data_IF_372349583566
#
_entry.id   IF_372349583566
#
_cell.length_a   1.000
_cell.length_b   1.000
_cell.length_c   1.000
_cell.angle_alpha   90.00
_cell.angle_beta   90.00
_cell.angle_gamma   90.00
#
_symmetry.space_group_name_H-M   'P 1'
#
loop_
_entity.id
_entity.type
_entity.pdbx_description
1 polymer ?
#
# COMPACT_ATOMS: atom_id res chain seq x y z
N UNK A 1 -21.12 -30.84 -10.35
CA UNK A 1 -21.78 -29.21 -10.72
C UNK A 1 -22.66 -29.35 -11.98
N UNK A 2 -23.81 -28.67 -11.87
CA UNK A 2 -25.09 -29.03 -13.15
C UNK A 2 -24.40 -27.95 -13.86
N UNK A 3 -23.82 -27.93 -15.22
CA UNK A 3 -23.59 -27.39 -16.37
C UNK A 3 -24.78 -26.69 -17.69
N UNK A 4 -25.93 -26.00 -16.76
CA UNK A 4 -27.32 -25.95 -17.02
C UNK A 4 -26.20 -24.50 -17.80
N UNK A 5 -27.40 -24.31 -18.73
CA UNK A 5 -27.21 -22.52 -19.36
C UNK A 5 -27.33 -21.40 -18.45
N UNK A 6 -28.27 -21.54 -17.37
CA UNK A 6 -28.33 -20.88 -16.86
C UNK A 6 -27.48 -20.58 -15.77
N UNK A 7 -27.15 -21.36 -15.10
CA UNK A 7 -25.96 -21.25 -13.95
C UNK A 7 -24.49 -20.57 -15.27
N UNK A 8 -24.07 -20.96 -16.29
CA UNK A 8 -23.14 -20.06 -17.06
C UNK A 8 -23.67 -18.38 -17.26
N UNK A 9 -24.85 -18.41 -17.68
CA UNK A 9 -25.51 -16.69 -17.81
C UNK A 9 -25.18 -16.15 -16.37
N UNK A 10 -25.80 -16.83 -14.77
CA UNK A 10 -25.91 -15.88 -13.76
C UNK A 10 -23.98 -15.90 -13.52
N UNK A 11 -23.49 -16.72 -13.34
CA UNK A 11 -21.72 -16.64 -13.16
C UNK A 11 -21.59 -15.29 -14.09
N UNK A 12 -21.64 -14.95 -15.22
CA UNK A 12 -20.99 -14.47 -15.97
C UNK A 12 -21.84 -13.31 -15.87
N UNK A 13 -22.77 -12.94 -15.50
CA UNK A 13 -23.60 -11.54 -15.17
C UNK A 13 -23.26 -11.29 -13.81
N UNK A 14 -22.65 -11.88 -12.82
CA UNK A 14 -21.91 -11.53 -11.55
C UNK A 14 -20.81 -11.70 -11.88
N UNK A 15 -19.54 -12.17 -12.78
CA UNK A 15 -18.62 -11.78 -13.27
C UNK A 15 -18.77 -10.08 -13.91
N UNK A 16 -19.67 -10.02 -14.56
CA UNK A 16 -19.51 -8.80 -15.40
C UNK A 16 -20.16 -7.46 -14.40
N UNK A 17 -21.23 -7.79 -13.67
CA UNK A 17 -21.31 -6.65 -12.31
C UNK A 17 -20.13 -6.33 -11.47
N UNK A 18 -19.15 -7.47 -11.36
CA UNK A 18 -18.26 -7.43 -10.66
C UNK A 18 -17.08 -6.16 -11.47
N UNK A 19 -16.59 -6.52 -12.38
CA UNK A 19 -15.56 -5.86 -13.53
C UNK A 19 -16.32 -4.58 -13.77
N UNK A 20 -17.78 -4.05 -13.94
CA UNK A 20 -18.22 -3.14 -13.73
C UNK A 20 -18.09 -1.81 -12.26
N UNK A 21 -18.05 -2.66 -11.57
CA UNK A 21 -17.56 -1.90 -9.87
C UNK A 21 -16.53 -1.65 -9.57
N UNK A 22 -15.38 -2.31 -10.21
CA UNK A 22 -14.38 -2.04 -10.34
C UNK A 22 -13.68 -1.19 -11.16
N UNK A 23 -14.34 -0.86 -12.37
CA UNK A 23 -14.04 0.04 -13.23
C UNK A 23 -14.51 1.20 -13.27
N UNK A 24 -16.19 1.55 -12.13
CA UNK A 24 -16.34 2.65 -11.65
C UNK A 24 -16.01 3.25 -10.56
N UNK A 25 -15.24 2.35 -9.74
CA UNK A 25 -14.61 2.91 -8.98
C UNK A 25 -13.10 3.28 -9.64
N UNK A 26 -12.07 2.60 -10.10
CA UNK A 26 -11.03 3.06 -10.97
C UNK A 26 -11.17 4.78 -11.76
N UNK A 27 -12.93 4.54 -12.50
CA UNK A 27 -12.72 6.25 -13.36
C UNK A 27 -12.79 7.15 -11.74
N UNK A 28 -13.95 6.93 -10.96
CA UNK A 28 -13.61 7.42 -9.61
C UNK A 28 -12.52 8.06 -9.18
N UNK A 29 -11.57 7.30 -9.12
CA UNK A 29 -9.95 7.87 -8.81
C UNK A 29 -9.31 8.61 -9.39
N UNK A 30 -9.60 8.27 -10.92
CA UNK A 30 -8.68 9.03 -12.05
C UNK A 30 -9.85 10.41 -11.85
N UNK A 31 -10.58 10.58 -11.65
CA UNK A 31 -11.38 12.10 -11.70
C UNK A 31 -11.13 12.62 -10.23
N UNK A 32 -10.97 12.32 -9.15
CA UNK A 32 -10.49 12.49 -7.85
C UNK A 32 -8.84 13.23 -8.12
N UNK A 33 -8.92 14.54 -8.92
CA UNK A 33 -7.81 15.09 -8.61
C UNK A 33 -6.89 15.69 -7.83
N UNK A 34 -6.57 14.84 -7.13
CA UNK A 34 -5.14 15.13 -5.76
C UNK A 34 -5.97 15.86 -4.52
N UNK A 35 -7.86 15.54 -4.45
CA UNK A 35 -8.52 16.66 -3.46
C UNK A 35 -7.97 15.84 -2.31
N UNK A 36 -7.70 14.65 -1.63
CA UNK A 36 -8.39 14.21 -0.52
C UNK A 36 -7.87 12.92 -0.17
N UNK A 37 -6.35 12.55 -0.15
CA UNK A 37 -5.46 11.22 0.37
C UNK A 37 -5.84 10.92 1.52
N UNK A 38 -6.76 11.11 2.96
CA UNK A 38 -7.34 10.75 3.22
C UNK A 38 -8.24 9.73 2.92
N UNK A 39 -9.12 10.27 1.84
CA UNK A 39 -10.49 9.22 1.72
C UNK A 39 -9.94 8.24 0.75
N UNK A 40 -8.62 8.71 -0.08
CA UNK A 40 -8.20 7.41 -0.67
C UNK A 40 -7.89 6.30 0.47
N UNK A 41 -7.20 6.69 0.97
CA UNK A 41 -6.59 5.76 2.54
C UNK A 41 -7.76 5.11 2.93
N UNK A 42 -8.89 5.97 3.51
CA UNK A 42 -10.46 5.21 4.27
C UNK A 42 -10.71 4.28 3.27
N UNK A 43 -10.50 4.52 1.77
CA UNK A 43 -11.34 3.49 0.77
C UNK A 43 -10.55 2.16 0.65
N UNK A 44 -9.06 2.58 0.43
CA UNK A 44 -8.40 1.42 0.37
C UNK A 44 -8.06 0.82 1.44
N UNK A 45 -8.06 0.91 3.00
CA UNK A 45 -8.64 0.36 3.87
C UNK A 45 -9.95 -0.51 4.04
N UNK A 46 -10.74 0.52 3.63
CA UNK A 46 -12.01 -0.29 3.58
C UNK A 46 -12.36 -1.77 2.52
N UNK A 47 -11.71 -1.38 1.27
CA UNK A 47 -11.37 -2.46 0.22
C UNK A 47 -10.65 -3.79 1.02
N UNK A 48 -9.70 -3.43 1.79
CA UNK A 48 -8.50 -4.24 2.14
C UNK A 48 -9.51 -5.17 3.49
N UNK A 49 -9.99 -4.81 4.29
CA UNK A 49 -10.92 -5.18 5.41
C UNK A 49 -12.03 -5.71 5.12
N UNK A 50 -12.93 -5.91 3.66
CA UNK A 50 -13.93 -6.39 2.81
C UNK A 50 -13.03 -7.94 2.57
N UNK A 51 -11.98 -7.61 2.13
CA UNK A 51 -11.03 -8.68 1.69
C UNK A 51 -10.58 -9.61 2.62
N UNK A 52 -10.02 -9.56 3.36
CA UNK A 52 -9.67 -10.32 4.64
C UNK A 52 -11.07 -10.72 5.40
N UNK A 53 -12.46 -10.01 5.44
CA UNK A 53 -13.46 -10.74 5.92
C UNK A 53 -13.73 -11.98 4.98
N UNK A 54 -13.53 -11.87 3.76
CA UNK A 54 -14.05 -12.79 2.95
C UNK A 54 -13.30 -13.91 2.78
N UNK A 55 -12.30 -13.72 2.67
CA UNK A 55 -10.97 -14.44 2.64
C UNK A 55 -11.04 -15.48 3.86
N UNK A 56 -11.08 -15.07 5.28
CA UNK A 56 -11.21 -15.77 6.63
C UNK A 56 -12.62 -16.11 7.39
N UNK A 57 -13.40 -15.88 6.59
CA UNK A 57 -14.67 -16.28 7.42
C UNK A 57 -15.42 -16.99 6.31
N UNK A 58 -15.24 -16.56 4.93
CA UNK A 58 -15.89 -17.45 3.39
C UNK A 58 -15.26 -18.35 3.04
N UNK A 59 -14.45 -18.11 2.78
CA UNK A 59 -13.35 -19.34 1.53
C UNK A 59 -12.20 -19.72 2.33
N UNK A 60 -11.91 -19.50 3.57
CA UNK A 60 -11.09 -20.26 4.46
C UNK A 60 -12.14 -21.38 4.78
N UNK A 61 -12.93 -21.26 5.46
CA UNK A 61 -13.84 -21.93 6.33
C UNK A 61 -14.77 -23.16 4.98
N UNK A 62 -15.42 -22.58 3.96
CA UNK A 62 -15.79 -23.58 3.33
C UNK A 62 -14.64 -24.47 2.56
N UNK A 63 -13.56 -23.63 2.31
CA UNK A 63 -12.58 -24.46 1.78
C UNK A 63 -11.74 -25.68 3.10
N UNK A 64 -11.74 -25.39 3.78
CA UNK A 64 -11.97 -25.80 5.24
C UNK A 64 -12.70 -26.97 5.52
N UNK A 65 -14.28 -27.35 5.30
CA UNK A 65 -14.93 -27.96 5.27
C UNK A 65 -14.81 -29.05 4.08
N UNK A 66 -14.52 -28.86 2.92
CA UNK A 66 -14.47 -29.18 1.38
C UNK A 66 -13.17 -30.42 1.51
N UNK A 67 -12.11 -30.12 2.45
CA UNK A 67 -10.75 -30.94 3.14
C UNK A 67 -10.90 -31.71 4.24
N UNK A 68 -11.47 -31.39 5.29
CA UNK A 68 -12.09 -32.04 6.09
C UNK A 68 -13.08 -33.27 5.81
N UNK A 69 -14.10 -33.25 4.71
CA UNK A 69 -15.02 -34.00 4.39
C UNK A 69 -14.65 -34.95 3.61
N UNK A 70 -13.16 -34.66 2.90
CA UNK A 70 -12.44 -35.51 2.12
C UNK A 70 -11.29 -36.70 3.08
N UNK A 71 -10.68 -36.45 3.83
CA UNK A 71 -9.19 -36.51 4.49
C UNK A 71 -9.70 -36.83 5.39
N UNK A 72 -10.77 -36.33 6.80
CA UNK A 72 -10.82 -36.86 7.75
C UNK A 72 -10.86 -35.47 8.52
N UNK A 73 -11.26 -35.43 10.08
CA UNK A 73 -11.28 -34.17 10.49
C UNK A 73 -10.20 -33.73 10.76
N UNK A 74 -9.15 -34.40 11.79
CA UNK A 74 -7.75 -34.16 12.32
C UNK A 74 -6.88 -33.91 11.31
N UNK A 75 -6.70 -34.27 10.47
CA UNK A 75 -6.20 -34.44 8.92
C UNK A 75 -6.57 -33.37 7.89
N UNK A 76 -7.83 -33.16 7.98
CA UNK A 76 -7.95 -31.61 7.03
C UNK A 76 -7.72 -30.43 7.97
N UNK A 77 -7.86 -30.36 8.83
CA UNK A 77 -8.02 -29.56 9.70
C UNK A 77 -6.31 -28.81 9.23
N UNK A 78 -5.64 -29.27 9.82
CA UNK A 78 -4.18 -30.08 9.48
C UNK A 78 -3.35 -29.27 7.75
N UNK A 79 -4.15 -29.57 7.05
CA UNK A 79 -4.14 -29.43 5.36
C UNK A 79 -4.59 -28.18 5.44
N UNK A 80 -5.25 -27.98 5.84
CA UNK A 80 -6.27 -26.51 5.43
C UNK A 80 -5.20 -25.36 5.76
N UNK A 81 -4.91 -25.49 6.97
CA UNK A 81 -3.98 -24.37 7.60
C UNK A 81 -2.70 -24.56 6.64
N UNK A 82 -1.96 -25.35 6.69
CA UNK A 82 -0.57 -25.30 5.74
C UNK A 82 -0.97 -25.19 4.36
N UNK A 83 -2.09 -25.14 3.62
CA UNK A 83 -2.54 -24.77 2.56
C UNK A 83 -2.32 -23.27 2.76
N UNK A 84 -3.29 -22.62 3.73
CA UNK A 84 -3.44 -20.85 3.97
C UNK A 84 -2.08 -20.48 3.82
N UNK A 85 -0.76 -21.07 4.44
CA UNK A 85 0.29 -20.33 4.66
C UNK A 85 1.08 -20.40 3.52
N UNK A 86 1.11 -21.45 2.89
CA UNK A 86 1.68 -21.76 1.57
C UNK A 86 1.38 -20.71 0.24
N UNK A 87 -0.18 -20.97 0.66
CA UNK A 87 -0.94 -19.37 -0.26
C UNK A 87 -0.16 -18.13 -0.30
N UNK A 88 -0.40 -17.82 1.25
CA UNK A 88 0.76 -16.98 1.56
C UNK A 88 2.10 -16.75 1.19
N UNK A 89 3.10 -17.39 1.58
CA UNK A 89 4.50 -17.59 0.91
C UNK A 89 4.18 -18.06 -0.69
N UNK A 90 3.59 -18.57 -1.18
CA UNK A 90 3.64 -18.25 -2.83
C UNK A 90 3.04 -17.08 -2.99
N UNK A 91 2.11 -16.05 -2.48
CA UNK A 91 2.07 -14.67 -2.73
C UNK A 91 3.27 -13.98 -2.02
N UNK A 92 4.12 -14.18 -1.20
CA UNK A 92 4.94 -13.37 -0.83
C UNK A 92 6.51 -13.53 -2.04
N UNK A 93 6.27 -14.71 -2.59
CA UNK A 93 7.98 -15.18 -3.51
C UNK A 93 7.08 -14.20 -4.57
N UNK A 94 5.94 -14.41 -5.41
CA UNK A 94 5.33 -14.06 -6.59
C UNK A 94 6.23 -12.17 -6.18
N UNK A 95 5.42 -11.44 -5.32
CA UNK A 95 5.66 -10.39 -5.02
C UNK A 95 7.43 -9.96 -4.72
N UNK A 96 8.33 -10.88 -4.44
CA UNK A 96 9.52 -10.99 -4.51
C UNK A 96 10.37 -10.80 -5.81
N UNK A 97 9.80 -11.45 -6.53
CA UNK A 97 9.99 -12.03 -8.38
C UNK A 97 9.31 -11.11 -8.78
N UNK A 98 8.94 -10.01 -8.80
CA UNK A 98 8.17 -8.57 -9.23
C UNK A 98 10.03 -8.08 -9.03
N UNK A 99 10.76 -7.40 -10.33
CA UNK A 99 12.14 -6.64 -10.12
C UNK A 99 11.72 -5.39 -9.31
N UNK A 100 12.44 -5.21 -8.14
CA UNK A 100 12.19 -3.59 -7.66
C UNK A 100 12.64 -2.44 -8.85
N UNK A 101 13.35 -2.60 -9.64
CA UNK A 101 14.07 -1.16 -10.34
C UNK A 101 13.24 -0.19 -10.74
N UNK A 102 11.96 -0.79 -10.82
CA UNK A 102 10.77 0.25 -11.00
C UNK A 102 9.51 0.11 -10.18
N UNK A 103 10.13 -0.04 -8.99
CA UNK A 103 9.26 -0.29 -7.57
C UNK A 103 9.14 1.29 -6.89
N UNK A 104 7.88 1.58 -6.89
CA UNK A 104 7.38 2.25 -6.14
C UNK A 104 7.20 1.97 -4.54
N UNK A 105 7.33 0.37 -3.88
CA UNK A 105 7.48 0.13 -2.97
C UNK A 105 8.82 0.10 -2.35
N UNK A 106 9.89 0.56 -2.85
CA UNK A 106 11.00 1.21 -1.74
C UNK A 106 10.39 2.36 -1.05
N UNK A 107 10.23 2.94 0.24
CA UNK A 107 10.03 4.05 0.98
C UNK A 107 11.29 4.65 0.10
N UNK A 108 11.42 5.33 -1.15
CA UNK A 108 12.19 6.76 -1.77
C UNK A 108 12.37 7.36 -0.25
N UNK A 109 13.49 7.34 0.02
CA UNK A 109 13.88 8.18 1.11
C UNK A 109 13.72 9.70 0.61
N UNK A 110 12.14 10.04 0.35
CA UNK A 110 11.52 10.97 0.29
C UNK A 110 11.55 11.82 2.17
N UNK A 111 12.63 12.83 2.02
CA UNK A 111 12.93 13.33 3.18
C UNK A 111 11.13 13.85 3.81
N UNK A 112 10.60 13.65 4.96
CA UNK A 112 9.71 13.52 5.57
C UNK A 112 8.75 14.82 5.05
N UNK A 113 9.71 16.08 4.82
CA UNK A 113 9.00 17.18 4.24
C UNK A 113 8.52 16.62 2.56
N UNK A 114 9.02 16.31 1.86
CA UNK A 114 8.38 15.62 0.89
C UNK A 114 7.44 14.78 0.72
N UNK A 115 7.40 13.54 1.25
CA UNK A 115 6.29 12.73 1.56
C UNK A 115 5.05 13.77 2.76
N UNK A 116 5.15 14.64 3.11
CA UNK A 116 4.05 15.24 4.27
C UNK A 116 3.32 16.52 3.10
N UNK A 117 4.06 16.87 2.47
CA UNK A 117 4.20 18.01 0.99
C UNK A 117 3.40 17.20 0.22
N UNK A 118 3.69 15.86 -0.65
CA UNK A 118 3.20 15.37 -1.61
C UNK A 118 1.67 14.85 -0.81
N UNK A 119 1.19 14.78 0.15
CA UNK A 119 0.18 13.49 0.96
C UNK A 119 -1.15 14.87 0.62
N UNK A 120 -0.80 16.28 0.93
CA UNK A 120 -1.38 17.46 1.41
C UNK A 120 -0.61 18.72 1.43
N UNK A 121 -0.52 19.30 0.07
CA UNK A 121 0.16 20.52 -0.47
C UNK A 121 0.08 21.39 1.04
N UNK A 122 -1.27 21.37 0.89
CA UNK A 122 -1.82 22.48 1.71
C UNK A 122 -1.99 22.14 3.81
N UNK A 123 -1.69 20.89 3.75
CA UNK A 123 -1.42 20.70 5.69
C UNK A 123 -0.37 22.13 6.04
N UNK A 124 -1.36 22.42 6.89
CA UNK A 124 -0.39 22.88 7.99
C UNK A 124 1.06 22.62 8.59
N UNK A 125 1.28 21.18 8.53
CA UNK A 125 2.26 20.29 8.65
C UNK A 125 2.57 20.36 7.73
N UNK A 126 3.03 20.01 6.33
CA UNK A 126 3.85 20.52 5.17
C UNK A 126 4.22 22.22 5.08
N UNK A 127 3.73 23.00 5.76
CA UNK A 127 4.15 24.39 5.74
C UNK A 127 5.08 24.62 7.20
N UNK A 128 4.61 23.66 8.02
CA UNK A 128 5.48 24.50 9.34
C UNK A 128 6.58 23.49 8.96
N UNK A 129 7.05 22.35 8.64
CA UNK A 129 7.99 21.46 7.71
C UNK A 129 8.71 22.14 7.05
N UNK A 130 8.32 22.86 6.02
CA UNK A 130 9.15 23.44 5.09
C UNK A 130 9.71 24.88 5.94
N UNK A 131 9.38 25.16 6.99
CA UNK A 131 9.53 26.48 7.25
C UNK A 131 10.60 26.13 8.29
N UNK A 132 10.78 24.83 9.39
CA UNK A 132 11.63 24.45 9.77
C UNK A 132 13.38 23.96 9.27
N UNK A 133 12.96 23.27 8.00
CA UNK A 133 13.74 22.80 6.94
C UNK A 133 14.20 24.07 6.74
N UNK A 134 13.82 25.13 6.46
CA UNK A 134 14.72 26.40 5.76
C UNK A 134 15.59 27.12 6.82
N UNK A 135 14.77 27.01 8.45
CA UNK A 135 15.62 27.36 9.05
C UNK A 135 16.74 27.08 9.73
N UNK A 136 16.61 25.39 9.79
CA UNK A 136 18.04 24.57 9.89
C UNK A 136 18.87 24.80 8.54
N UNK A 137 18.51 25.30 7.68
CA UNK A 137 19.39 25.21 6.39
C UNK A 137 19.99 26.54 6.56
N UNK A 138 19.53 27.59 7.07
CA UNK A 138 19.89 29.34 7.21
C UNK A 138 21.05 29.04 8.41
N UNK A 139 20.48 28.40 9.11
CA UNK A 139 21.70 28.39 10.53
C UNK A 139 22.70 27.49 10.47
N UNK A 140 22.51 26.69 9.10
CA UNK A 140 24.04 26.07 9.19
C UNK A 140 24.81 26.27 8.03
N UNK A 141 24.23 27.36 7.35
CA UNK A 141 24.87 28.12 6.23
C UNK A 141 25.72 29.12 6.84
N UNK A 142 24.75 29.99 7.93
CA UNK A 142 25.66 31.00 8.86
C UNK A 142 26.69 30.08 9.75
N UNK A 143 26.11 28.97 10.67
CA UNK A 143 27.75 27.97 11.14
C UNK A 143 28.72 28.14 10.10
N UNK A 144 28.54 27.48 8.79
CA UNK A 144 29.33 27.44 7.83
C UNK A 144 30.07 29.02 7.74
N UNK A 145 29.44 29.81 7.22
CA UNK A 145 30.20 31.18 6.97
C UNK A 145 30.71 31.77 8.08
N UNK A 146 30.07 31.79 9.35
CA UNK A 146 31.13 32.53 10.51
C UNK A 146 32.20 30.84 10.84
N UNK A 147 32.50 30.01 10.54
CA UNK A 147 33.58 28.54 10.27
C UNK A 147 34.33 29.68 9.25
N UNK A 148 33.83 29.86 8.15
CA UNK A 148 34.91 30.53 6.94
C UNK A 148 35.38 31.49 7.08
N UNK A 149 34.79 32.59 7.68
CA UNK A 149 35.45 34.24 8.47
C UNK A 149 36.38 33.53 9.45
N UNK A 150 35.94 32.58 10.58
CA UNK A 150 37.25 32.41 11.16
C UNK A 150 38.78 31.18 10.43
N UNK A 151 38.35 30.76 9.56
CA UNK A 151 39.74 30.14 9.11
C UNK A 151 40.62 31.44 7.95
N UNK A 152 39.52 32.32 7.78
CA UNK A 152 40.09 33.54 6.82
C UNK A 152 40.97 34.27 7.88
N UNK A 153 40.95 34.17 8.85
CA UNK A 153 41.99 35.27 9.80
C UNK A 153 43.39 34.36 10.31
N UNK A 154 43.18 33.44 10.05
CA UNK A 154 44.50 32.01 9.98
C UNK A 154 45.04 32.66 8.56
N UNK A 155 45.07 32.80 7.73
CA UNK A 155 45.08 32.90 6.33
C UNK A 155 46.07 34.61 6.19
N UNK A 156 45.95 35.58 7.69
CA UNK A 156 46.83 36.80 7.24
C UNK A 156 47.48 37.01 8.88
N UNK A 157 48.69 35.47 9.37
CA UNK A 157 49.58 35.95 10.27
C UNK A 157 50.86 35.41 9.01
N UNK A 158 52.17 36.47 9.15
CA UNK A 158 53.03 36.83 8.13
C UNK A 158 54.26 35.68 8.94
#
# INVERSE_FOLDING_TARGET
MNLSISNIIFAFLLTLFAGVSTGLGGIAVLKAKITNMKFLAGSLGFSAGVMIYVSFVEIFDEGSKHLISTMGDKKGQILSVLSFFAGVAIIGIIDKLIPQESNPHEMVNITELETVCRIDQNSQECIALTKMYKEKEAAALKKNRDFFRSCNSYTQLP
#
